data_IF_149221787698
#
_entry.id   IF_149221787698
#
_cell.length_a   1.000
_cell.length_b   1.000
_cell.length_c   1.000
_cell.angle_alpha   90.00
_cell.angle_beta   90.00
_cell.angle_gamma   90.00
#
_symmetry.space_group_name_H-M   'P 1'
#
loop_
_entity.id
_entity.type
_entity.pdbx_description
1 polymer ?
#
# COMPACT_ATOMS: atom_id res chain seq x y z
N UNK A 1 0.90 -10.59 2.12
CA UNK A 1 0.95 -11.48 2.84
C UNK A 1 2.08 -11.54 4.34
N UNK A 2 1.36 -10.38 4.61
CA UNK A 2 2.21 -10.01 5.84
C UNK A 2 0.95 -10.25 7.55
N UNK A 3 0.12 -11.15 6.60
CA UNK A 3 -1.53 -10.80 7.67
C UNK A 3 -1.97 -12.47 8.57
N UNK A 4 -0.38 -13.09 8.38
CA UNK A 4 -0.76 -14.86 9.24
C UNK A 4 0.31 -14.75 10.28
N UNK A 5 1.52 -13.95 9.98
CA UNK A 5 2.73 -14.29 10.87
C UNK A 5 3.55 -13.27 11.47
N UNK A 6 3.41 -12.24 10.59
CA UNK A 6 4.30 -10.98 10.94
C UNK A 6 5.36 -10.69 9.79
N UNK A 7 5.82 -9.77 10.03
CA UNK A 7 7.07 -8.85 9.55
C UNK A 7 8.30 -8.97 10.01
N UNK A 8 9.42 -8.92 8.93
CA UNK A 8 10.79 -8.43 9.49
C UNK A 8 11.58 -7.47 8.77
N UNK A 9 11.77 -6.51 9.44
CA UNK A 9 13.17 -5.52 8.74
C UNK A 9 13.93 -5.49 8.86
N UNK A 10 14.80 -5.39 7.44
CA UNK A 10 16.21 -5.92 7.63
C UNK A 10 16.90 -4.65 7.25
N UNK A 11 17.98 -4.47 7.68
CA UNK A 11 18.91 -3.52 7.42
C UNK A 11 19.60 -3.36 5.96
N UNK A 12 20.67 -2.43 5.62
CA UNK A 12 20.93 -1.98 4.26
C UNK A 12 22.12 -2.53 3.88
N UNK A 13 22.85 -3.22 5.00
CA UNK A 13 24.17 -3.85 4.96
C UNK A 13 23.91 -5.48 4.58
N UNK A 14 24.63 -5.89 3.43
CA UNK A 14 24.57 -7.13 2.78
C UNK A 14 25.56 -7.90 2.81
N UNK A 15 25.78 -8.58 4.16
CA UNK A 15 27.15 -9.52 4.33
C UNK A 15 27.01 -11.21 3.09
N UNK A 16 27.68 -11.24 1.99
CA UNK A 16 27.95 -12.42 1.42
C UNK A 16 28.04 -13.15 2.36
N UNK A 17 27.87 -14.79 2.51
CA UNK A 17 27.96 -15.76 3.51
C UNK A 17 28.10 -16.97 2.68
N UNK A 18 28.39 -16.90 1.10
CA UNK A 18 28.95 -17.89 -0.07
C UNK A 18 27.85 -18.18 -0.39
N UNK A 19 27.77 -19.39 -1.67
CA UNK A 19 26.48 -20.21 -2.39
C UNK A 19 25.30 -19.97 -1.68
N UNK A 20 24.51 -18.78 -2.65
CA UNK A 20 23.29 -17.91 -2.19
C UNK A 20 22.91 -17.59 -1.12
N UNK A 21 23.92 -17.34 0.21
CA UNK A 21 23.31 -16.91 1.17
C UNK A 21 24.02 -15.47 1.58
N UNK A 22 23.16 -14.78 1.77
CA UNK A 22 22.76 -13.72 2.51
C UNK A 22 23.13 -13.52 4.00
N UNK A 23 23.18 -12.69 4.61
CA UNK A 23 22.94 -11.95 5.70
C UNK A 23 22.77 -10.80 5.83
N UNK A 24 21.68 -10.51 6.46
CA UNK A 24 21.03 -8.78 6.81
C UNK A 24 20.90 -8.85 8.29
N UNK A 25 21.37 -7.55 9.27
CA UNK A 25 20.42 -7.49 10.51
C UNK A 25 18.97 -7.13 10.20
N UNK A 26 18.45 -7.79 11.18
CA UNK A 26 17.03 -7.42 11.64
C UNK A 26 17.02 -6.12 12.34
N UNK A 27 16.28 -5.20 11.57
CA UNK A 27 15.65 -3.81 12.60
C UNK A 27 14.76 -3.41 12.87
N UNK A 28 13.91 -4.20 13.08
CA UNK A 28 12.53 -3.93 13.20
C UNK A 28 11.76 -5.96 12.82
N UNK A 29 10.63 -5.77 13.86
CA UNK A 29 9.63 -7.14 13.53
C UNK A 29 8.53 -6.36 14.28
N UNK A 30 7.17 -7.14 13.84
CA UNK A 30 6.39 -6.81 14.39
C UNK A 30 5.87 -7.44 15.70
N UNK A 31 5.26 -7.00 16.52
CA UNK A 31 4.31 -7.63 17.64
C UNK A 31 4.62 -8.60 17.74
N UNK A 32 4.90 -9.67 19.09
CA UNK A 32 4.96 -11.05 18.89
C UNK A 32 5.37 -12.17 18.10
N UNK A 33 6.06 -11.53 17.01
CA UNK A 33 6.42 -12.38 16.09
C UNK A 33 8.07 -12.78 16.92
N UNK A 34 7.77 -14.92 16.65
CA UNK A 34 8.67 -15.13 16.79
C UNK A 34 9.92 -15.79 15.65
N UNK A 35 11.13 -15.20 15.65
CA UNK A 35 11.92 -15.89 14.34
C UNK A 35 12.44 -16.80 14.65
N UNK A 36 12.70 -18.14 14.04
CA UNK A 36 12.86 -19.30 13.89
C UNK A 36 14.27 -19.48 12.83
N UNK A 37 15.46 -20.30 13.29
CA UNK A 37 16.02 -20.86 12.19
C UNK A 37 15.27 -22.13 11.42
N UNK A 38 15.15 -21.19 9.86
CA UNK A 38 14.51 -22.66 9.18
C UNK A 38 13.40 -21.96 8.75
N UNK A 39 12.45 -20.67 9.18
CA UNK A 39 11.19 -20.38 8.87
C UNK A 39 11.43 -19.57 7.18
N UNK A 40 10.26 -19.73 6.68
CA UNK A 40 10.47 -19.33 5.37
C UNK A 40 9.70 -18.21 5.41
N UNK A 41 10.83 -17.50 4.71
CA UNK A 41 9.67 -15.84 4.44
C UNK A 41 9.40 -15.52 2.80
N UNK A 42 8.88 -14.77 2.98
CA UNK A 42 8.55 -13.51 1.36
C UNK A 42 9.17 -12.25 1.48
N UNK A 43 9.68 -12.05 0.69
CA UNK A 43 10.50 -11.09 0.30
C UNK A 43 9.60 -9.75 -0.31
N UNK A 44 9.56 -8.75 0.35
CA UNK A 44 8.55 -7.26 -0.32
C UNK A 44 9.07 -6.45 -0.51
N UNK A 45 8.43 -5.57 -0.80
CA UNK A 45 9.35 -3.96 -1.52
C UNK A 45 8.49 -3.29 -0.25
N UNK A 46 7.57 -3.74 0.83
CA UNK A 46 7.15 -2.43 1.49
C UNK A 46 8.43 -2.35 2.63
N UNK A 47 8.49 -1.01 2.69
CA UNK A 47 9.91 -0.35 3.32
C UNK A 47 9.14 0.24 4.88
N UNK A 48 8.12 0.82 4.74
CA UNK A 48 6.98 1.01 6.15
C UNK A 48 6.29 0.27 6.01
N UNK A 49 6.09 -0.01 7.48
CA UNK A 49 4.50 -1.00 7.37
C UNK A 49 2.99 -0.21 8.08
N UNK A 50 3.43 0.86 8.82
CA UNK A 50 2.59 1.65 8.88
C UNK A 50 3.06 3.32 8.09
N UNK A 51 1.73 3.77 8.58
CA UNK A 51 2.18 5.50 8.07
C UNK A 51 3.28 6.10 9.14
N UNK A 52 3.12 5.68 10.38
CA UNK A 52 3.46 6.30 11.32
C UNK A 52 5.04 5.50 11.15
N UNK A 53 5.44 4.76 11.28
CA UNK A 53 7.08 4.30 10.62
C UNK A 53 7.57 5.09 9.27
N UNK A 54 6.92 5.49 8.50
CA UNK A 54 7.08 6.07 7.66
C UNK A 54 7.29 8.10 8.26
N UNK A 55 6.65 8.16 9.65
CA UNK A 55 7.00 9.71 10.52
C UNK A 55 5.63 10.09 9.48
N UNK A 56 4.74 9.87 9.24
CA UNK A 56 3.64 10.69 8.45
C UNK A 56 1.96 10.44 9.06
N UNK A 57 1.62 11.48 9.49
CA UNK A 57 0.60 11.34 9.86
C UNK A 57 -0.71 11.09 9.01
N UNK A 58 -1.75 9.83 9.30
CA UNK A 58 -2.67 9.61 8.50
C UNK A 58 -3.78 9.46 9.13
N UNK A 59 -5.50 9.84 8.43
CA UNK A 59 -6.56 9.14 8.87
C UNK A 59 -6.76 7.76 8.23
N UNK A 60 -7.24 7.06 9.54
CA UNK A 60 -7.88 5.72 8.54
C UNK A 60 -9.52 5.83 8.37
N UNK A 61 -9.52 5.79 7.08
CA UNK A 61 -10.71 6.19 6.30
C UNK A 61 -11.49 4.73 5.90
N UNK A 62 -12.78 4.84 5.81
CA UNK A 62 -13.67 3.87 4.44
C UNK A 62 -14.11 4.66 3.25
N UNK A 63 -13.81 3.94 2.17
CA UNK A 63 -14.22 4.26 1.19
C UNK A 63 -15.12 3.18 0.79
N UNK A 64 -16.96 3.90 0.12
CA UNK A 64 -17.65 3.05 -0.38
C UNK A 64 -17.56 2.77 -1.44
N UNK A 65 -17.19 1.77 -2.09
CA UNK A 65 -16.59 0.85 -3.17
C UNK A 65 -18.45 0.13 -4.18
N UNK A 66 -18.31 -0.23 -5.11
CA UNK A 66 -19.71 -1.29 -5.07
C UNK A 66 -19.61 -2.59 -4.75
N UNK A 67 -18.48 -3.30 -4.01
CA UNK A 67 -18.29 -4.32 -3.10
C UNK A 67 -18.78 -4.12 -1.62
N UNK A 68 -18.62 -2.93 -1.10
CA UNK A 68 -18.63 -2.81 0.46
C UNK A 68 -17.82 -1.62 0.89
N UNK A 69 -17.32 -1.53 1.67
CA UNK A 69 -16.13 -0.28 2.32
C UNK A 69 -14.74 -0.74 2.44
N UNK A 70 -13.88 -0.30 0.97
CA UNK A 70 -12.91 -0.65 1.27
C UNK A 70 -11.88 0.56 2.98
N UNK A 71 -10.88 0.01 2.98
CA UNK A 71 -9.84 1.02 3.82
C UNK A 71 -9.18 1.91 3.11
N UNK A 72 -8.85 3.01 3.63
CA UNK A 72 -7.83 3.89 2.92
C UNK A 72 -6.97 4.95 3.89
N UNK A 73 -6.00 5.04 3.56
CA UNK A 73 -5.77 6.01 4.74
C UNK A 73 -5.27 7.33 3.92
N UNK A 74 -5.77 8.61 4.24
CA UNK A 74 -5.57 10.00 3.99
C UNK A 74 -4.65 11.16 4.99
N UNK A 75 -3.73 11.15 3.59
CA UNK A 75 -2.90 12.36 4.40
C UNK A 75 -3.47 13.72 3.71
N UNK A 76 -3.44 14.28 4.99
CA UNK A 76 -3.95 15.82 4.58
C UNK A 76 -2.99 16.60 4.26
N UNK A 77 -3.23 17.37 2.41
CA UNK A 77 -2.01 18.53 2.34
C UNK A 77 -2.84 19.67 2.15
N UNK A 78 -2.08 20.70 1.86
CA UNK A 78 -2.49 22.14 1.55
C UNK A 78 -3.11 22.35 -0.31
N UNK A 79 -2.60 21.66 -0.77
CA UNK A 79 -3.32 21.66 -2.11
C UNK A 79 -4.87 21.16 -2.47
N UNK A 80 -5.67 21.87 -3.35
CA UNK A 80 -6.52 20.68 -3.55
C UNK A 80 -6.16 19.85 -5.26
N UNK A 81 -5.08 19.71 -5.57
CA UNK A 81 -4.84 18.40 -5.89
C UNK A 81 -4.38 17.06 -5.13
N UNK A 82 -4.96 16.36 -5.56
CA UNK A 82 -4.73 14.97 -4.95
C UNK A 82 -3.87 13.90 -5.58
N UNK A 83 -3.08 13.23 -4.01
CA UNK A 83 -2.35 12.08 -5.00
C UNK A 83 -3.10 10.86 -4.65
N UNK A 84 -3.32 9.97 -5.77
CA UNK A 84 -4.11 8.32 -5.19
C UNK A 84 -2.81 7.69 -5.50
N UNK A 85 -2.43 6.66 -4.70
CA UNK A 85 -1.50 5.93 -4.35
C UNK A 85 -2.42 4.31 -4.52
N UNK A 86 -2.23 3.72 -5.95
CA UNK A 86 -2.29 2.55 -6.13
C UNK A 86 -1.28 1.49 -6.04
N UNK A 87 -1.38 0.13 -5.03
CA UNK A 87 -0.66 -0.59 -5.14
C UNK A 87 -0.52 -1.57 -6.11
N UNK A 88 0.30 -2.42 -6.23
CA UNK A 88 0.42 -3.74 -7.03
C UNK A 88 -0.01 -5.27 -6.63
N UNK A 89 0.06 -6.00 -7.41
CA UNK A 89 -0.86 -7.24 -6.64
C UNK A 89 0.01 -8.29 -5.53
N UNK A 90 -0.69 -8.75 -4.46
CA UNK A 90 0.16 -9.09 -3.51
C UNK A 90 1.08 -8.32 -2.82
N UNK A 91 0.62 -6.89 -2.94
CA UNK A 91 0.98 -5.62 -2.46
C UNK A 91 0.01 -5.61 -1.29
N UNK A 92 -0.29 -4.17 0.25
CA UNK A 92 -0.97 -3.44 0.65
C UNK A 92 -0.87 -1.87 0.16
N UNK A 93 -1.48 -1.22 1.14
CA UNK A 93 -1.20 0.00 1.29
C UNK A 93 0.00 0.52 1.61
N UNK A 94 1.06 -0.15 2.58
CA UNK A 94 2.02 0.34 2.88
C UNK A 94 3.11 -0.22 1.91
N UNK A 95 2.61 -0.43 0.67
CA UNK A 95 4.01 -0.85 -0.20
C UNK A 95 4.08 0.61 -1.11
N UNK A 96 2.71 1.69 -0.82
CA UNK A 96 2.89 3.15 -1.74
C UNK A 96 3.63 4.28 -0.86
N UNK A 97 3.29 3.92 0.34
CA UNK A 97 4.13 5.18 1.79
C UNK A 97 5.47 5.42 1.01
N UNK A 98 6.29 5.54 0.14
CA UNK A 98 7.10 5.61 0.25
C UNK A 98 6.53 6.87 -1.01
N UNK A 99 5.95 6.76 -2.09
CA UNK A 99 5.50 7.85 -2.57
C UNK A 99 4.47 9.01 -1.89
N UNK A 100 3.84 8.46 -0.91
CA UNK A 100 3.07 9.41 0.06
C UNK A 100 3.90 10.47 0.77
N UNK A 101 5.27 10.32 0.60
CA UNK A 101 6.34 11.49 1.67
C UNK A 101 6.45 12.22 0.30
N UNK A 102 6.64 11.86 -0.99
CA UNK A 102 7.09 12.86 -2.59
C UNK A 102 5.74 13.48 -2.26
N UNK A 103 4.70 13.15 -2.02
CA UNK A 103 3.15 14.04 -2.67
C UNK A 103 3.11 15.27 -1.45
N UNK A 104 3.59 14.07 0.01
CA UNK A 104 3.36 15.21 1.10
C UNK A 104 4.08 16.58 1.00
N UNK A 105 5.48 16.33 0.54
CA UNK A 105 6.57 17.12 0.51
C UNK A 105 6.21 18.45 -0.75
N UNK A 106 5.51 17.80 -1.80
CA UNK A 106 4.76 18.80 -2.97
C UNK A 106 3.90 19.25 -2.49
N UNK A 107 2.87 19.27 -1.15
CA UNK A 107 2.16 19.87 -0.51
C UNK A 107 0.45 19.24 -0.87
N UNK A 108 0.36 17.66 -1.69
CA UNK A 108 -0.64 16.85 -2.16
C UNK A 108 -1.34 16.44 -1.06
N UNK A 109 -2.62 16.62 -1.01
CA UNK A 109 -3.34 15.56 -0.30
C UNK A 109 -3.50 14.30 -0.50
N UNK A 110 -2.90 12.80 0.14
CA UNK A 110 -2.53 11.70 -0.72
C UNK A 110 -3.93 10.93 -0.11
N UNK A 111 -4.47 10.24 -1.10
CA UNK A 111 -5.44 8.72 -0.54
C UNK A 111 -4.47 7.65 -1.14
N UNK A 112 -4.45 6.34 -0.23
CA UNK A 112 -4.00 5.18 -0.36
C UNK A 112 -5.38 4.38 -0.08
N UNK A 113 -5.46 3.87 -1.28
CA UNK A 113 -6.64 2.75 -1.23
C UNK A 113 -6.25 1.05 -1.32
N UNK A 114 -6.96 0.74 -0.84
CA UNK A 114 -7.58 -0.68 -1.07
C UNK A 114 -8.22 -1.33 -1.87
N UNK A 115 -8.52 -1.92 -2.08
CA UNK A 115 -9.37 -2.46 -3.60
C UNK A 115 -9.91 -3.67 -3.45
N UNK A 116 -10.92 -4.38 -3.70
CA UNK A 116 -11.33 -6.21 -3.47
C UNK A 116 -10.32 -6.97 -3.91
N UNK A 117 -10.23 -7.86 -3.01
CA UNK A 117 -9.27 -8.90 -3.09
C UNK A 117 -7.71 -8.53 -2.93
N UNK A 118 -7.55 -7.31 -2.29
CA UNK A 118 -6.28 -7.03 -1.91
C UNK A 118 -5.68 -8.05 -0.62
N UNK A 119 -6.76 -8.28 0.43
CA UNK A 119 -6.30 -8.99 1.52
C UNK A 119 -7.16 -7.64 2.61
N UNK A 120 -7.59 -6.21 2.34
CA UNK A 120 -8.06 -5.62 3.59
C UNK A 120 -9.13 -5.27 2.79
N UNK A 121 -9.23 -5.73 1.17
CA UNK A 121 -10.95 -4.58 1.00
C UNK A 121 -12.05 -5.64 0.55
N UNK A 122 -13.10 -5.25 0.02
CA UNK A 122 -14.04 -6.39 -0.07
C UNK A 122 -13.05 -7.52 -1.17
N UNK A 123 -14.12 -8.65 -0.35
CA UNK A 123 -14.07 -9.78 -1.34
C UNK A 123 -14.86 -10.23 -2.34
N UNK A 124 -14.68 -10.36 -3.65
CA UNK A 124 -14.80 -10.70 -5.08
C UNK A 124 -14.95 -12.20 -5.56
N UNK A 125 -15.87 -12.62 -6.04
CA UNK A 125 -15.58 -14.26 -6.58
C UNK A 125 -14.82 -14.97 -5.79
N UNK A 126 -14.30 -15.60 -6.57
CA UNK A 126 -13.10 -16.56 -6.05
C UNK A 126 -11.78 -15.98 -4.87
N UNK A 127 -11.84 -14.71 -4.71
CA UNK A 127 -11.09 -13.68 -3.84
C UNK A 127 -9.44 -13.59 -4.85
N UNK A 128 -9.74 -13.84 -5.52
CA UNK A 128 -8.43 -13.41 -6.86
C UNK A 128 -8.79 -12.26 -7.87
N UNK A 129 -7.47 -11.78 -7.46
CA UNK A 129 -7.31 -10.23 -8.66
C UNK A 129 -7.98 -10.51 -9.81
N UNK A 130 -8.50 -9.51 -10.42
CA UNK A 130 -8.54 -9.67 -11.83
C UNK A 130 -8.03 -8.71 -12.81
N UNK A 131 -6.13 -8.92 -12.32
CA UNK A 131 -4.88 -7.55 -12.09
C UNK A 131 -5.80 -6.11 -13.43
N UNK A 132 -6.47 -5.80 -12.29
CA UNK A 132 -6.89 -4.29 -12.39
C UNK A 132 -8.51 -4.28 -13.61
N UNK A 133 -8.81 -5.55 -14.01
CA UNK A 133 -9.87 -5.06 -15.12
C UNK A 133 -11.17 -4.74 -14.07
N UNK A 134 -11.34 -5.32 -12.77
CA UNK A 134 -12.20 -4.34 -11.88
C UNK A 134 -11.69 -4.01 -10.42
N UNK A 135 -11.10 -4.37 -9.71
CA UNK A 135 -10.44 -3.27 -9.18
C UNK A 135 -10.00 -1.92 -9.62
N UNK A 136 -9.87 -1.82 -10.67
CA UNK A 136 -10.20 0.13 -11.38
C UNK A 136 -11.74 0.52 -10.79
N UNK A 137 -12.59 -0.41 -10.35
CA UNK A 137 -14.24 0.51 -10.30
C UNK A 137 -14.28 0.70 -8.75
N UNK A 138 -12.87 -0.11 -7.77
CA UNK A 138 -13.02 0.50 -6.67
C UNK A 138 -11.77 1.66 -6.48
N UNK A 139 -11.02 2.27 -7.15
CA UNK A 139 -10.32 3.26 -7.26
C UNK A 139 -11.14 4.43 -7.73
N UNK A 140 -11.86 4.02 -8.61
CA UNK A 140 -12.73 4.90 -9.22
C UNK A 140 -13.67 5.59 -8.68
N UNK A 141 -14.57 4.73 -6.73
CA UNK A 141 -15.05 4.83 -5.85
C UNK A 141 -13.77 6.10 -5.16
N UNK A 142 -12.57 5.64 -4.70
CA UNK A 142 -11.62 6.39 -4.45
C UNK A 142 -11.92 7.49 -4.59
N UNK A 143 -11.44 7.95 -6.32
CA UNK A 143 -11.36 9.24 -6.88
C UNK A 143 -12.59 10.08 -7.00
N UNK A 144 -13.67 9.16 -6.66
CA UNK A 144 -15.14 10.30 -6.75
C UNK A 144 -15.21 10.25 -4.71
N UNK A 145 -14.53 9.95 -4.14
CA UNK A 145 -14.69 10.53 -2.63
C UNK A 145 -13.69 11.56 -2.69
N UNK A 146 -12.42 11.83 -3.12
CA UNK A 146 -11.72 13.02 -3.54
C UNK A 146 -12.34 13.67 -3.90
N UNK A 147 -12.88 13.60 -5.15
CA UNK A 147 -13.55 14.86 -5.60
C UNK A 147 -14.65 15.42 -4.31
N UNK A 148 -15.73 14.01 -4.03
CA UNK A 148 -16.59 15.10 -2.63
C UNK A 148 -16.01 15.96 -1.48
N UNK A 149 -14.52 15.68 -1.21
CA UNK A 149 -13.73 16.13 -0.36
C UNK A 149 -13.09 17.65 -0.75
N UNK A 150 -13.23 17.95 -2.14
CA UNK A 150 -12.83 19.22 -3.06
C UNK A 150 -11.30 19.07 -3.64
N UNK A 151 -11.25 17.93 -3.91
CA UNK A 151 -10.52 17.26 -4.95
C UNK A 151 -11.01 18.56 -6.52
N UNK A 152 -9.83 18.93 -7.06
CA UNK A 152 -9.56 19.89 -8.48
C UNK A 152 -8.63 19.24 -9.07
N UNK A 153 -7.55 18.30 -8.71
CA UNK A 153 -6.63 17.80 -9.77
C UNK A 153 -5.96 16.39 -9.18
N UNK A 154 -5.77 15.81 -9.87
CA UNK A 154 -5.00 14.38 -9.56
C UNK A 154 -3.82 13.99 -10.30
N UNK A 155 -3.00 13.52 -9.33
CA UNK A 155 -1.82 12.36 -9.64
C UNK A 155 -1.86 10.93 -9.05
N UNK A 156 -1.75 10.54 -10.33
CA UNK A 156 -1.74 9.10 -10.17
C UNK A 156 -0.66 7.90 -9.58
N UNK A 157 -0.07 7.44 -8.80
CA UNK A 157 0.95 7.14 -8.21
C UNK A 157 0.19 5.38 -8.32
N UNK A 158 0.74 4.57 -9.67
CA UNK A 158 0.24 3.39 -9.61
C UNK A 158 2.04 2.21 -9.79
N UNK A 159 1.81 0.99 -8.74
CA UNK A 159 2.91 0.45 -8.86
C UNK A 159 2.49 -0.95 -9.49
N UNK A 160 3.19 -1.41 -10.40
CA UNK A 160 3.06 -2.73 -10.96
C UNK A 160 1.40 -3.12 -11.32
N UNK A 161 0.43 -3.59 -11.17
CA UNK A 161 -0.52 -3.62 -11.09
C UNK A 161 -1.46 -2.76 -11.46
N UNK A 162 -1.31 -1.75 -10.04
CA UNK A 162 -1.72 -0.15 -9.71
C UNK A 162 -1.81 0.58 -10.65
N UNK A 163 -0.27 0.38 -11.46
CA UNK A 163 -0.13 1.22 -12.81
C UNK A 163 -0.86 0.71 -14.10
N UNK A 164 -1.52 -0.52 -14.01
CA UNK A 164 -2.33 -0.96 -15.13
C UNK A 164 -4.00 -0.50 -14.71
N UNK A 165 -4.33 -0.12 -13.29
CA UNK A 165 -5.30 0.28 -12.48
C UNK A 165 -5.35 2.11 -13.56
N UNK A 166 -3.99 2.72 -13.00
CA UNK A 166 -4.17 4.11 -13.50
C UNK A 166 -4.77 4.28 -14.89
N UNK A 167 -3.54 3.24 -15.59
CA UNK A 167 -4.08 3.65 -17.28
C UNK A 167 -5.67 3.57 -17.79
N UNK A 168 -6.47 3.39 -16.77
CA UNK A 168 -7.65 2.68 -17.30
C UNK A 168 -8.73 3.77 -16.86
N UNK A 169 -8.24 4.84 -15.37
CA UNK A 169 -8.82 5.82 -14.92
C UNK A 169 -8.41 7.28 -16.40
#
# INVERSE_FOLDING_TARGET
>A
WFERDGWVQLGSDVQDRGTHRIARAVTGTSDNLKIQVGNRVSWSGIYFATPADAGLEARDIRINTPLGYAPAWRFDGSLSTWAIHIHGLGSSRAGTLRGVQVATDLGYTSLVVSFRNDGEGPRSGSGRSTLGATEVDDVEAAISYAVRCGAERFVLFGWSMGAAIALQL
#
